data_IF_867169722626
#
_entry.id   IF_867169722626
#
_cell.length_a   1.000
_cell.length_b   1.000
_cell.length_c   1.000
_cell.angle_alpha   90.00
_cell.angle_beta   90.00
_cell.angle_gamma   90.00
#
_symmetry.space_group_name_H-M   'P 1'
#
loop_
_entity.id
_entity.type
_entity.pdbx_description
1 polymer ?
#
# COMPACT_ATOMS: atom_id res chain seq x y z
N UNK A 1 8.61 17.05 12.26
CA UNK A 1 8.36 16.26 11.22
C UNK A 1 6.81 16.09 11.27
N UNK A 2 6.06 17.10 10.35
CA UNK A 2 4.46 16.91 10.24
C UNK A 2 4.42 15.70 9.42
N UNK A 3 3.42 14.80 10.51
CA UNK A 3 2.83 13.58 9.85
C UNK A 3 2.33 12.76 10.54
N UNK A 4 3.09 12.71 11.69
CA UNK A 4 2.32 11.54 12.89
C UNK A 4 1.35 12.64 13.92
N UNK A 5 0.85 13.54 13.69
CA UNK A 5 0.18 14.23 14.55
C UNK A 5 -1.10 13.94 15.70
N UNK A 6 -1.89 12.67 14.39
CA UNK A 6 -3.17 13.25 15.64
C UNK A 6 -3.73 11.27 16.13
N UNK A 7 -2.92 10.34 15.52
CA UNK A 7 -2.88 9.19 15.99
C UNK A 7 -1.82 9.06 17.24
N UNK A 8 -1.48 9.45 17.04
CA UNK A 8 0.11 9.33 17.70
C UNK A 8 -0.14 10.63 19.03
N UNK A 9 -0.98 11.23 19.65
CA UNK A 9 -1.66 12.25 19.99
C UNK A 9 -2.84 11.93 20.77
N UNK A 10 -3.52 10.38 20.78
CA UNK A 10 -4.29 9.60 21.36
C UNK A 10 -3.70 8.59 22.79
N UNK A 11 -4.26 8.85 23.60
CA UNK A 11 -2.99 8.23 24.81
C UNK A 11 -3.84 6.68 24.90
N UNK A 12 -4.23 6.14 24.10
CA UNK A 12 -4.74 5.14 23.73
C UNK A 12 -3.98 4.36 22.51
N UNK A 13 -3.03 4.78 21.72
CA UNK A 13 -2.24 4.79 20.63
C UNK A 13 -0.68 4.22 21.21
N UNK A 14 -0.21 3.23 21.06
CA UNK A 14 0.94 2.38 21.55
C UNK A 14 1.62 2.82 20.45
N UNK A 15 2.58 4.51 20.77
CA UNK A 15 3.01 4.70 19.46
C UNK A 15 4.37 4.14 18.85
N UNK A 16 4.76 2.80 19.26
CA UNK A 16 5.82 1.96 18.97
C UNK A 16 5.25 1.37 18.00
N UNK A 17 3.32 0.82 18.13
CA UNK A 17 3.12 0.33 17.10
C UNK A 17 1.69 1.12 16.25
N UNK A 18 2.24 1.89 15.52
CA UNK A 18 1.56 2.54 14.41
C UNK A 18 1.51 2.36 12.80
N UNK A 19 0.86 2.02 12.55
CA UNK A 19 0.88 1.52 10.42
C UNK A 19 -0.58 2.31 9.83
N UNK A 20 0.18 2.42 8.92
CA UNK A 20 -0.60 3.50 7.91
C UNK A 20 -1.39 2.43 7.02
N UNK A 21 -2.55 2.51 6.69
CA UNK A 21 -3.61 2.21 5.25
C UNK A 21 -3.58 2.99 4.06
N UNK A 22 -3.95 2.83 3.37
CA UNK A 22 -4.19 3.88 1.98
C UNK A 22 -5.08 3.18 0.63
N UNK A 23 -5.99 3.96 0.68
CA UNK A 23 -6.74 3.51 -0.90
C UNK A 23 -6.66 4.04 -1.65
N UNK A 24 -6.36 4.02 -3.25
CA UNK A 24 -6.46 4.48 -4.34
C UNK A 24 -5.12 5.65 -3.99
N UNK A 25 -5.65 7.55 -4.31
CA UNK A 25 -4.99 8.20 -3.78
C UNK A 25 -4.11 8.00 -2.23
N UNK A 26 -4.62 7.84 -1.52
CA UNK A 26 -3.90 7.65 0.22
C UNK A 26 -3.45 5.99 0.15
N UNK A 27 -3.29 5.13 -0.93
CA UNK A 27 -2.78 3.83 -1.28
C UNK A 27 -0.97 4.72 -1.58
N UNK A 28 -0.99 5.48 -2.85
CA UNK A 28 -0.02 6.36 -2.95
C UNK A 28 0.41 7.20 -2.05
N UNK A 29 -0.05 7.63 -1.11
CA UNK A 29 0.37 8.65 0.12
C UNK A 29 1.01 7.61 1.19
N UNK A 30 0.73 6.62 1.63
CA UNK A 30 1.37 5.77 2.51
C UNK A 30 2.87 5.05 1.67
N UNK A 31 2.42 4.95 0.43
CA UNK A 31 4.15 4.31 0.07
C UNK A 31 5.06 5.50 0.18
N UNK A 32 4.52 6.37 -0.63
CA UNK A 32 5.15 7.74 0.00
C UNK A 32 5.70 8.04 1.45
N UNK A 33 4.65 7.77 2.13
CA UNK A 33 5.53 8.06 3.61
C UNK A 33 6.68 6.52 4.24
N UNK A 34 6.58 5.45 3.61
CA UNK A 34 7.44 4.58 3.49
C UNK A 34 8.85 4.72 2.57
N UNK A 35 8.73 5.85 1.67
CA UNK A 35 9.80 6.27 0.71
C UNK A 35 10.51 7.42 1.75
N UNK A 36 9.97 8.03 2.63
CA UNK A 36 10.37 8.69 3.11
C UNK A 36 11.18 8.81 4.56
N UNK A 37 11.04 7.56 4.57
CA UNK A 37 11.42 6.78 5.70
C UNK A 37 10.75 7.35 7.69
N UNK A 38 9.54 7.30 7.03
CA UNK A 38 9.13 7.66 8.28
C UNK A 38 8.73 6.22 9.18
N UNK A 39 9.46 6.57 10.60
CA UNK A 39 9.79 5.22 12.00
C UNK A 39 8.14 5.23 12.01
N UNK A 40 7.11 4.09 11.09
CA UNK A 40 5.69 3.57 11.15
C UNK A 40 6.43 2.36 11.04
N UNK A 41 5.48 1.38 11.92
CA UNK A 41 6.00 -0.14 11.76
C UNK A 41 5.85 -1.03 10.34
N UNK A 42 4.97 -0.25 9.49
CA UNK A 42 4.28 -0.99 8.79
C UNK A 42 3.04 -0.01 7.69
N UNK A 43 2.75 -0.24 6.62
CA UNK A 43 2.14 0.28 5.02
C UNK A 43 1.34 -0.36 4.50
N UNK A 44 0.31 -0.34 4.32
CA UNK A 44 -0.67 -1.47 3.26
C UNK A 44 -1.47 0.31 2.27
N UNK A 45 -1.31 -0.47 1.07
CA UNK A 45 -1.74 0.15 0.16
C UNK A 45 -2.58 -0.13 -0.87
N UNK A 46 -4.19 -0.12 -1.17
CA UNK A 46 -5.07 -0.90 -1.50
C UNK A 46 -4.86 -0.23 -2.86
N UNK A 47 -4.62 -0.86 -3.88
CA UNK A 47 -4.80 0.01 -5.10
C UNK A 47 -4.52 1.02 -5.53
N UNK A 48 -3.30 1.16 -4.88
CA UNK A 48 -2.75 2.69 -4.71
C UNK A 48 -1.87 2.82 -6.36
N UNK A 49 -1.31 3.68 -6.80
CA UNK A 49 -0.52 4.28 -7.62
C UNK A 49 1.14 3.62 -7.31
N UNK A 50 1.52 3.37 -7.91
CA UNK A 50 3.33 2.43 -7.69
C UNK A 50 3.95 3.57 -7.96
N UNK A 51 4.52 4.20 -8.81
CA UNK A 51 5.61 5.22 -9.35
C UNK A 51 5.27 6.33 -7.94
N UNK A 52 6.90 6.59 -7.93
CA UNK A 52 7.73 7.68 -6.90
C UNK A 52 7.56 8.61 -7.25
N UNK A 53 6.76 9.78 -6.72
CA UNK A 53 7.33 11.12 -7.05
C UNK A 53 8.83 11.75 -7.00
N UNK A 54 8.63 12.23 -8.07
CA UNK A 54 10.08 12.42 -8.37
C UNK A 54 11.35 13.18 -7.45
N UNK A 55 12.50 12.36 -7.25
CA UNK A 55 13.65 12.90 -6.32
C UNK A 55 12.70 11.64 -4.71
N UNK A 56 11.72 11.29 -4.53
CA UNK A 56 11.48 10.13 -3.67
C UNK A 56 11.40 8.70 -3.30
N UNK A 57 12.61 8.11 -4.57
CA UNK A 57 12.77 7.05 -4.88
C UNK A 57 13.20 6.24 -3.47
N UNK A 58 12.84 4.98 -3.16
CA UNK A 58 13.57 4.18 -2.00
C UNK A 58 14.92 4.21 -2.28
N UNK A 59 15.95 4.53 -1.38
CA UNK A 59 17.14 4.91 -0.92
C UNK A 59 17.73 3.40 -0.14
N UNK A 60 19.11 2.73 -0.85
CA UNK A 60 19.04 1.65 0.27
C UNK A 60 19.88 1.89 1.08
N UNK A 61 18.65 1.55 2.76
CA UNK A 61 19.24 2.03 4.25
C UNK A 61 18.35 2.54 4.41
N UNK A 62 17.31 3.49 3.38
CA UNK A 62 16.23 4.85 4.14
C UNK A 62 15.14 3.95 4.56
N UNK A 63 15.25 3.05 4.13
CA UNK A 63 13.33 2.15 3.91
C UNK A 63 13.69 1.12 5.04
N UNK A 64 13.00 1.55 6.61
CA UNK A 64 13.06 1.01 7.70
C UNK A 64 11.39 0.36 7.97
N UNK A 65 10.65 0.56 7.04
CA UNK A 65 8.97 0.62 6.85
C UNK A 65 8.47 -0.79 6.48
N UNK A 66 7.95 -1.55 7.03
CA UNK A 66 6.98 -2.57 6.91
C UNK A 66 6.26 -2.51 5.52
N UNK A 67 6.61 -3.14 4.23
CA UNK A 67 5.34 -2.54 3.31
C UNK A 67 4.42 -3.69 2.33
N UNK A 68 3.34 -3.75 2.41
CA UNK A 68 2.06 -4.41 1.83
C UNK A 68 1.25 -3.77 0.73
N UNK A 69 1.45 -4.49 -0.34
CA UNK A 69 0.80 -3.46 -1.70
C UNK A 69 -0.62 -4.64 -2.14
N UNK A 70 -1.41 -4.31 -2.35
CA UNK A 70 -2.61 -5.27 -2.33
C UNK A 70 -3.34 -4.67 -3.53
N UNK A 71 -2.75 -5.40 -4.67
CA UNK A 71 -3.17 -4.72 -6.39
C UNK A 71 -3.95 -5.21 -6.94
N UNK A 72 -5.19 -4.53 -7.65
CA UNK A 72 -5.58 -4.83 -8.93
C UNK A 72 -5.11 -5.63 -10.26
N UNK A 73 -5.14 -7.03 -10.49
CA UNK A 73 -3.65 -7.75 -11.12
C UNK A 73 -3.96 -6.82 -12.40
N UNK A 74 -5.16 -6.45 -13.46
CA UNK A 74 -5.27 -5.82 -14.06
C UNK A 74 -5.90 -4.44 -14.44
N UNK A 75 -5.49 -3.58 -13.12
CA UNK A 75 -5.19 -2.52 -12.83
C UNK A 75 -5.23 -1.37 -14.10
N UNK A 76 -6.04 -0.64 -14.71
CA UNK A 76 -5.38 -0.04 -16.58
C UNK A 76 -4.40 1.16 -15.64
N UNK A 77 -4.40 1.68 -14.55
CA UNK A 77 -4.21 3.23 -13.84
C UNK A 77 -2.16 2.64 -13.75
N UNK A 78 -2.43 1.80 -13.49
CA UNK A 78 -0.88 1.07 -12.83
C UNK A 78 -0.76 0.07 -13.75
N UNK A 79 0.18 0.39 -15.10
CA UNK A 79 0.69 -0.31 -16.47
C UNK A 79 1.68 -1.39 -15.57
N UNK A 80 1.70 -2.77 -16.23
CA UNK A 80 2.76 -3.72 -15.36
C UNK A 80 4.71 -3.15 -15.50
N UNK A 81 4.91 -2.00 -16.72
CA UNK A 81 6.24 -1.52 -16.46
C UNK A 81 6.01 -0.96 -14.89
N UNK A 82 5.11 -0.13 -14.39
CA UNK A 82 5.07 0.51 -13.24
C UNK A 82 4.90 -0.63 -12.29
N UNK A 83 4.63 -1.57 -12.42
CA UNK A 83 4.94 -3.07 -11.23
C UNK A 83 6.07 -3.24 -11.41
N UNK A 84 6.67 -3.74 -12.18
CA UNK A 84 8.01 -3.59 -12.55
C UNK A 84 9.43 -3.19 -11.95
N UNK A 85 8.97 -1.52 -12.50
CA UNK A 85 9.66 -0.48 -11.74
C UNK A 85 9.68 -0.14 -10.25
N UNK A 86 8.42 -0.41 -9.48
CA UNK A 86 8.28 -0.62 -8.28
C UNK A 86 8.70 -1.57 -7.75
N UNK A 87 8.98 -2.86 -7.89
CA UNK A 87 9.31 -4.43 -7.69
C UNK A 87 11.21 -3.92 -7.55
N UNK A 88 11.38 -3.42 -8.26
CA UNK A 88 12.90 -2.83 -8.63
C UNK A 88 13.19 -1.92 -7.63
N UNK A 89 12.61 -1.06 -7.61
CA UNK A 89 13.03 -0.30 -6.55
C UNK A 89 12.84 -0.41 -5.10
N UNK A 90 12.04 -1.23 -4.90
CA UNK A 90 11.93 -2.09 -2.82
C UNK A 90 13.35 -3.26 -3.35
N UNK A 91 13.11 -3.80 -4.28
CA UNK A 91 14.01 -4.60 -4.03
C UNK A 91 16.24 -3.89 -4.10
N UNK A 92 16.27 -3.10 -4.82
CA UNK A 92 17.57 -2.30 -4.88
C UNK A 92 17.42 -1.36 -3.62
N UNK A 93 16.75 -1.49 -3.20
CA UNK A 93 16.68 -0.45 -1.84
C UNK A 93 16.95 -1.66 -0.53
N UNK A 94 16.35 -2.75 -0.54
CA UNK A 94 16.46 -3.40 0.46
C UNK A 94 15.32 -3.83 1.26
N UNK A 95 14.02 -3.20 0.88
CA UNK A 95 12.75 -3.32 1.31
C UNK A 95 12.39 -4.85 1.60
N UNK A 96 11.70 -4.64 2.80
CA UNK A 96 10.86 -5.75 3.50
C UNK A 96 9.09 -5.37 3.17
N UNK A 97 8.94 -5.73 1.67
CA UNK A 97 7.52 -5.69 1.33
C UNK A 97 7.19 -7.33 1.10
N UNK A 98 5.61 -7.13 0.89
CA UNK A 98 5.13 -8.17 -0.27
C UNK A 98 4.08 -7.36 -0.86
N UNK A 99 3.60 -8.00 -2.49
CA UNK A 99 3.10 -7.87 -3.42
C UNK A 99 2.11 -8.72 -3.42
N UNK A 100 0.68 -8.44 -3.45
CA UNK A 100 -0.34 -9.07 -4.02
C UNK A 100 -1.31 -8.81 -5.17
N UNK A 101 -1.01 -9.67 -6.00
CA UNK A 101 -2.01 -9.02 -7.16
C UNK A 101 -3.47 -10.08 -7.08
N UNK A 102 -4.17 -9.21 -6.86
CA UNK A 102 -5.69 -10.14 -7.49
C UNK A 102 -6.33 -10.25 -8.66
N UNK A 103 -6.19 -11.60 -8.96
CA UNK A 103 -6.88 -12.04 -10.65
C UNK A 103 -8.08 -11.52 -10.55
N UNK A 104 -8.49 -10.60 -11.90
CA UNK A 104 -9.61 -9.94 -12.09
C UNK A 104 -10.38 -8.46 -12.02
N UNK A 105 -9.31 -8.12 -10.58
CA UNK A 105 -9.24 -7.12 -10.00
C UNK A 105 -8.92 -5.92 -10.62
N UNK A 106 -9.66 -4.74 -10.79
CA UNK A 106 -9.12 -3.29 -11.26
C UNK A 106 -9.15 -2.68 -9.84
N UNK A 107 -9.11 -0.92 -10.56
CA UNK A 107 -9.05 0.51 -9.51
C UNK A 107 -10.17 -0.01 -8.61
N UNK A 108 -9.96 0.39 -7.44
CA UNK A 108 -11.19 0.32 -6.69
C UNK A 108 -11.76 -0.66 -6.12
N UNK A 109 -11.16 -1.86 -6.12
CA UNK A 109 -11.43 -3.13 -5.84
C UNK A 109 -12.34 -3.41 -4.64
N UNK A 110 -12.13 -2.75 -3.35
CA UNK A 110 -12.78 -2.45 -2.23
C UNK A 110 -13.93 -1.67 -2.17
N UNK A 111 -14.21 -1.05 -3.64
CA UNK A 111 -15.30 -0.02 -3.44
C UNK A 111 -16.67 -0.56 -3.76
N UNK A 112 -17.20 -0.78 -2.97
CA UNK A 112 -19.17 -1.77 -3.95
C UNK A 112 -19.72 -0.57 -4.97
N UNK A 113 -19.54 0.81 -4.19
CA UNK A 113 -20.14 1.91 -5.36
C UNK A 113 -19.20 1.97 -6.38
N UNK A 114 -18.34 1.21 -7.28
CA UNK A 114 -17.67 1.62 -8.01
C UNK A 114 -18.45 0.39 -9.36
N UNK A 115 -19.50 0.37 -9.27
CA UNK A 115 -20.18 -0.73 -9.63
C UNK A 115 -19.13 -1.88 -9.76
N UNK A 116 -19.68 -2.87 -10.63
CA UNK A 116 -18.84 -4.95 -10.92
C UNK A 116 -18.18 -4.67 -12.78
N UNK A 117 -18.33 -4.16 -13.30
CA UNK A 117 -17.82 -3.87 -14.47
C UNK A 117 -16.67 -4.10 -14.43
N UNK A 118 -15.69 -4.77 -15.00
CA UNK A 118 -13.94 -4.27 -14.54
C UNK A 118 -13.50 -3.80 -16.02
N UNK A 119 -13.95 -3.78 -17.28
CA UNK A 119 -13.87 -3.15 -18.37
C UNK A 119 -13.82 -1.61 -18.05
N UNK A 120 -14.12 -1.11 -17.60
CA UNK A 120 -14.03 0.82 -16.91
C UNK A 120 -12.88 0.63 -16.14
N UNK A 121 -12.20 -0.03 -16.05
CA UNK A 121 -11.15 0.50 -15.21
C UNK A 121 -10.84 0.31 -13.76
N UNK A 122 -12.01 0.60 -13.33
CA UNK A 122 -12.47 0.76 -11.52
C UNK A 122 -13.74 -0.17 -11.27
N UNK A 123 -13.59 -1.08 -10.44
CA UNK A 123 -15.22 -1.58 -10.57
C UNK A 123 -14.65 -2.81 -9.14
N UNK A 124 -15.65 -2.70 -8.41
CA UNK A 124 -15.57 -3.52 -6.87
C UNK A 124 -15.70 -5.17 -7.41
N UNK A 125 -14.81 -5.60 -6.76
CA UNK A 125 -14.51 -7.19 -6.46
C UNK A 125 -14.28 -7.97 -5.33
N UNK A 126 -15.19 -8.64 -5.12
CA UNK A 126 -15.57 -8.95 -3.80
C UNK A 126 -14.61 -9.89 -3.45
N UNK A 127 -14.04 -10.54 -4.52
CA UNK A 127 -12.79 -11.68 -3.41
C UNK A 127 -11.52 -10.86 -3.84
N UNK A 128 -11.18 -10.03 -4.02
CA UNK A 128 -9.80 -8.91 -3.54
C UNK A 128 -10.25 -8.26 -2.69
N UNK A 129 -11.68 -7.68 -2.31
CA UNK A 129 -11.70 -6.90 -1.61
C UNK A 129 -11.77 -7.80 0.06
N UNK A 130 -12.38 -9.18 -0.10
CA UNK A 130 -12.24 -9.78 1.29
C UNK A 130 -10.65 -10.55 1.60
N UNK A 131 -10.19 -10.70 0.63
CA UNK A 131 -8.72 -11.61 0.61
C UNK A 131 -7.43 -10.06 0.86
N UNK A 132 -7.53 -8.69 0.48
CA UNK A 132 -7.02 -8.48 0.43
C UNK A 132 -7.24 -7.40 2.14
N UNK A 133 -8.47 -7.58 2.55
CA UNK A 133 -8.54 -7.03 3.84
C UNK A 133 -7.58 -8.58 4.89
N UNK A 134 -8.09 -9.49 4.36
CA UNK A 134 -7.62 -10.82 5.37
C UNK A 134 -5.98 -10.77 5.13
N UNK A 135 -5.41 -10.51 3.97
CA UNK A 135 -3.71 -10.15 4.06
C UNK A 135 -3.44 -8.79 5.17
N UNK A 136 -4.27 -7.57 4.68
CA UNK A 136 -3.84 -6.32 5.97
C UNK A 136 -3.74 -6.67 7.23
N UNK A 137 -4.77 -7.69 7.91
CA UNK A 137 -4.79 -8.34 9.20
C UNK A 137 -3.90 -9.43 9.64
N UNK A 138 -3.16 -10.06 8.53
CA UNK A 138 -1.81 -11.07 8.69
C UNK A 138 -0.85 -10.22 8.85
N UNK A 139 -0.67 -9.10 8.01
CA UNK A 139 0.76 -8.80 8.28
C UNK A 139 0.55 -7.47 9.47
N UNK A 140 -0.93 -7.01 10.00
CA UNK A 140 -0.70 -6.31 11.11
C UNK A 140 -0.36 -7.31 12.24
N UNK A 141 -0.69 -8.29 12.29
CA UNK A 141 -0.61 -9.38 13.25
C UNK A 141 1.28 -9.82 12.87
N UNK A 142 1.78 -9.19 12.51
CA UNK A 142 3.11 -9.70 11.92
C UNK A 142 4.11 -9.00 12.59
N UNK A 143 3.85 -7.16 12.25
CA UNK A 143 4.70 -6.20 12.42
C UNK A 143 4.35 -5.81 13.57
N UNK A 144 3.42 -6.22 14.40
CA UNK A 144 3.13 -5.75 15.71
C UNK A 144 3.38 -6.28 17.17
N UNK A 145 4.09 -7.85 16.52
CA UNK A 145 4.44 -8.21 18.04
C UNK A 145 5.24 -7.51 18.64
#
# INVERSE_FOLDING_TARGET
MPGRSSAVADERTDTGKVAAIGYCFGGAGVLELARAGTDISGVVSFHGALDSQAGMAAEKGKLTTKILVLHGAVDPYVPAGQVADFQKEMNDAGADYQFVAYSGAVHSFTHKEAGNDPSKGAAYNENADRRSWAAMNAFFAEIFK
#
